data_IF_840632433962
#
_entry.id   IF_840632433962
#
_cell.length_a   1.000
_cell.length_b   1.000
_cell.length_c   1.000
_cell.angle_alpha   90.00
_cell.angle_beta   90.00
_cell.angle_gamma   90.00
#
_symmetry.space_group_name_H-M   'P 1'
#
loop_
_entity.id
_entity.type
_entity.pdbx_description
1 polymer ?
#
# COMPACT_ATOMS: atom_id res chain seq x y z
N UNK A 1 -1.52 9.48 2.90
CA UNK A 1 -1.34 9.48 1.34
C UNK A 1 -2.24 10.12 0.40
N UNK A 2 -1.99 10.14 -0.79
CA UNK A 2 -1.78 11.08 -1.38
C UNK A 2 -3.56 10.86 -2.10
N UNK A 3 -3.67 9.21 -2.34
CA UNK A 3 -5.02 8.75 -2.85
C UNK A 3 -5.86 8.63 -1.69
N UNK A 4 -5.36 8.56 -0.23
CA UNK A 4 -6.35 9.07 1.17
C UNK A 4 -7.16 10.19 0.53
N UNK A 5 -6.22 11.36 0.42
CA UNK A 5 -6.84 12.73 0.20
C UNK A 5 -7.65 12.93 -0.84
N UNK A 6 -7.65 12.12 -2.26
CA UNK A 6 -8.32 12.34 -2.89
C UNK A 6 -9.38 11.50 -3.00
N UNK A 7 -9.41 10.06 -2.68
CA UNK A 7 -10.59 9.89 -2.40
C UNK A 7 -11.55 10.01 -0.95
N UNK A 8 -11.11 9.94 -0.11
CA UNK A 8 -11.51 9.76 1.03
C UNK A 8 -12.79 11.16 0.90
N UNK A 9 -14.06 10.73 1.61
CA UNK A 9 -15.35 11.19 1.41
C UNK A 9 -15.21 12.86 2.70
N UNK A 10 -14.38 12.83 4.02
CA UNK A 10 -14.06 13.69 4.72
C UNK A 10 -13.00 14.76 4.46
N UNK A 11 -12.54 14.36 3.12
CA UNK A 11 -11.83 15.03 2.20
C UNK A 11 -11.95 16.42 1.60
N UNK A 12 -12.98 16.09 0.88
CA UNK A 12 -14.19 16.90 0.23
C UNK A 12 -14.08 18.35 0.61
N UNK A 13 -13.92 18.63 1.17
CA UNK A 13 -13.95 20.56 1.61
C UNK A 13 -12.63 20.81 1.68
N UNK A 14 -11.53 19.78 1.48
CA UNK A 14 -9.87 20.15 1.28
C UNK A 14 -9.40 20.16 -0.56
N UNK A 15 -10.51 19.28 -1.29
CA UNK A 15 -10.16 19.17 -2.46
C UNK A 15 -9.70 20.22 -3.42
N UNK A 16 -10.44 21.15 -3.29
CA UNK A 16 -9.70 22.47 -4.34
C UNK A 16 -8.21 22.76 -3.99
N UNK A 17 -8.21 22.92 -2.79
CA UNK A 17 -6.82 23.30 -2.04
C UNK A 17 -5.86 22.09 -2.10
N UNK A 18 -6.08 21.10 -1.98
CA UNK A 18 -5.38 20.21 -2.77
C UNK A 18 -4.92 19.84 -4.15
N UNK A 19 -5.53 19.98 -4.51
CA UNK A 19 -5.60 19.59 -6.70
C UNK A 19 -6.02 20.10 -7.16
N UNK A 20 -6.29 21.68 -7.01
CA UNK A 20 -6.89 22.26 -8.16
C UNK A 20 -6.30 22.78 -8.95
N UNK A 21 -5.27 23.50 -8.61
CA UNK A 21 -3.85 23.50 -9.50
C UNK A 21 -3.31 22.23 -10.57
N UNK A 22 -3.24 20.79 -9.97
CA UNK A 22 -3.23 19.93 -10.89
C UNK A 22 -3.87 19.48 -11.71
N UNK A 23 -3.65 18.35 -12.31
CA UNK A 23 -4.82 18.17 -13.71
C UNK A 23 -5.75 17.26 -13.39
N UNK A 24 -5.51 16.35 -12.33
CA UNK A 24 -6.77 15.60 -11.26
C UNK A 24 -7.48 16.57 -10.59
N UNK A 25 -7.13 17.78 -9.94
CA UNK A 25 -8.33 18.62 -9.60
C UNK A 25 -8.65 19.76 -11.07
N UNK A 26 -8.52 19.82 -11.64
CA UNK A 26 -9.29 20.60 -12.94
C UNK A 26 -10.10 19.51 -13.85
N UNK A 27 -9.83 17.97 -14.25
CA UNK A 27 -10.53 17.30 -14.23
C UNK A 27 -10.62 15.83 -13.86
N UNK A 28 -11.31 16.05 -12.47
CA UNK A 28 -11.35 14.93 -10.92
C UNK A 28 -11.95 13.72 -11.94
N UNK A 29 -11.70 12.54 -11.43
CA UNK A 29 -12.75 11.31 -11.59
C UNK A 29 -13.86 11.12 -11.37
N UNK A 30 -14.84 10.42 -11.51
CA UNK A 30 -16.09 11.08 -10.80
C UNK A 30 -16.41 10.08 -9.57
N UNK A 31 -15.43 9.37 -9.28
CA UNK A 31 -15.17 8.76 -7.68
C UNK A 31 -14.25 9.88 -6.41
N UNK A 32 -13.78 10.42 -6.37
CA UNK A 32 -13.26 11.78 -5.84
C UNK A 32 -13.93 11.59 -4.63
N UNK A 33 -13.20 11.93 -3.82
CA UNK A 33 -14.24 11.94 -2.25
C UNK A 33 -15.26 11.38 -2.04
N UNK A 34 -15.61 10.13 -2.64
CA UNK A 34 -16.83 9.11 -2.32
C UNK A 34 -16.88 7.67 -1.66
N UNK A 35 -14.98 7.59 -0.52
CA UNK A 35 -14.81 6.44 -0.28
C UNK A 35 -14.66 7.06 1.24
N UNK A 36 -15.08 5.86 2.64
CA UNK A 36 -14.18 5.58 3.19
C UNK A 36 -12.65 4.71 3.07
N UNK A 37 -12.46 5.80 3.02
CA UNK A 37 -10.85 5.28 2.69
C UNK A 37 -9.79 4.33 4.23
N UNK A 38 -9.70 3.14 4.48
CA UNK A 38 -8.72 1.94 5.48
C UNK A 38 -7.82 2.48 4.50
N UNK A 39 -6.83 2.86 5.74
CA UNK A 39 -5.27 2.33 5.46
C UNK A 39 -4.74 1.25 6.42
N UNK A 40 -3.90 0.27 5.78
CA UNK A 40 -3.40 -0.90 6.48
C UNK A 40 -1.49 -0.57 5.92
N UNK A 41 -0.77 -0.04 7.33
CA UNK A 41 0.48 -0.53 6.39
C UNK A 41 1.34 -1.29 7.60
N UNK A 42 1.93 -2.35 6.55
CA UNK A 42 2.01 -3.74 7.05
C UNK A 42 3.63 -3.48 7.66
N UNK A 43 4.52 -2.67 7.58
CA UNK A 43 5.34 -2.63 8.12
C UNK A 43 5.29 -2.22 9.78
N UNK A 44 4.24 -2.11 9.87
CA UNK A 44 3.66 -1.85 11.74
C UNK A 44 3.60 -3.14 12.29
N UNK A 45 3.84 -4.35 11.47
CA UNK A 45 3.45 -5.62 11.79
C UNK A 45 4.93 -6.39 12.28
N UNK A 46 4.85 -6.87 13.32
CA UNK A 46 6.12 -7.66 14.04
C UNK A 46 5.97 -8.63 13.73
N UNK A 47 7.52 -8.68 12.70
CA UNK A 47 7.73 -10.11 12.02
C UNK A 47 8.36 -11.23 12.85
N UNK A 48 8.87 -11.21 14.35
CA UNK A 48 9.48 -11.74 15.26
C UNK A 48 8.35 -12.73 16.04
N UNK A 49 8.88 -13.73 16.22
CA UNK A 49 8.33 -15.03 16.97
C UNK A 49 7.73 -16.60 16.48
N UNK A 50 7.14 -16.86 17.13
CA UNK A 50 5.92 -18.14 16.79
C UNK A 50 4.85 -18.06 15.74
N UNK A 51 4.73 -18.84 14.83
CA UNK A 51 3.53 -18.04 14.03
C UNK A 51 2.18 -17.75 14.84
N UNK A 52 1.80 -18.21 15.85
CA UNK A 52 1.03 -17.88 16.54
C UNK A 52 0.93 -16.38 17.25
N UNK A 53 2.25 -16.69 17.75
CA UNK A 53 2.76 -14.93 18.09
C UNK A 53 2.65 -14.16 17.08
N UNK A 54 3.24 -14.54 15.95
CA UNK A 54 2.92 -13.49 14.68
C UNK A 54 1.48 -13.27 14.09
N UNK A 55 0.49 -14.38 14.26
CA UNK A 55 -0.95 -13.75 13.89
C UNK A 55 -1.44 -13.36 14.95
N UNK A 56 -1.22 -13.36 16.23
CA UNK A 56 -1.77 -12.63 17.62
C UNK A 56 -1.32 -11.28 17.06
N UNK A 57 -0.13 -10.92 16.88
CA UNK A 57 0.73 -9.56 16.34
C UNK A 57 -0.19 -8.95 15.67
N UNK A 58 -0.63 -9.88 14.42
CA UNK A 58 -1.02 -8.97 13.04
C UNK A 58 -2.37 -8.50 13.72
N UNK A 59 -3.24 -9.59 14.51
CA UNK A 59 -4.39 -9.46 14.47
C UNK A 59 -4.94 -8.00 15.59
N UNK A 60 -4.01 -8.09 16.55
CA UNK A 60 -3.64 -6.84 17.30
C UNK A 60 -3.56 -5.32 16.44
N UNK A 61 -2.72 -5.67 15.79
CA UNK A 61 -2.20 -4.46 14.94
C UNK A 61 -3.24 -3.72 14.03
N UNK A 62 -3.50 -4.85 13.33
CA UNK A 62 -5.06 -4.40 12.09
C UNK A 62 -6.32 -4.13 13.34
N UNK A 63 -6.33 -4.51 13.86
CA UNK A 63 -7.58 -4.34 14.67
C UNK A 63 -7.43 -2.69 15.58
N UNK A 64 -6.15 -2.17 16.20
CA UNK A 64 -6.05 -1.41 16.20
C UNK A 64 -5.77 -0.10 14.95
N UNK A 65 -5.72 -0.32 13.91
CA UNK A 65 -5.51 0.71 12.66
C UNK A 65 -7.36 0.65 12.51
N UNK A 66 -7.81 -0.33 12.68
CA UNK A 66 -9.72 -0.50 12.49
C UNK A 66 -10.01 0.71 13.77
N UNK A 67 -9.44 0.50 15.12
CA UNK A 67 -10.20 1.46 15.76
C UNK A 67 -9.95 2.64 15.67
N UNK A 68 -8.46 3.22 15.23
CA UNK A 68 -7.89 4.54 14.61
C UNK A 68 -8.76 5.25 13.39
N UNK A 69 -9.44 4.10 12.68
CA UNK A 69 -10.44 4.38 11.83
C UNK A 69 -11.90 4.91 11.99
N UNK A 70 -11.95 4.20 12.96
CA UNK A 70 -13.70 4.11 13.07
C UNK A 70 -13.84 5.41 14.11
N UNK A 71 -12.72 5.63 14.78
CA UNK A 71 -12.41 7.06 15.82
C UNK A 71 -12.74 8.24 14.53
N UNK A 72 -12.38 8.21 13.55
CA UNK A 72 -11.87 9.04 12.44
C UNK A 72 -13.13 9.30 11.94
N UNK A 73 -13.96 8.09 11.40
CA UNK A 73 -15.34 8.63 10.49
C UNK A 73 -16.49 8.31 12.16
N UNK A 74 -16.10 8.48 13.10
CA UNK A 74 -17.22 8.12 13.74
C UNK A 74 -18.21 9.15 14.19
N UNK A 75 -18.80 9.87 12.97
CA UNK A 75 -20.18 10.55 12.92
C UNK A 75 -21.00 9.99 11.89
N UNK A 76 -19.81 8.96 10.87
CA UNK A 76 -20.53 7.95 9.45
C UNK A 76 -20.65 6.71 10.53
N UNK A 77 -20.08 5.89 11.09
CA UNK A 77 -19.76 4.56 11.42
C UNK A 77 -20.48 4.26 13.03
N UNK A 78 -21.39 3.46 13.00
CA UNK A 78 -21.53 3.22 14.32
C UNK A 78 -22.26 1.39 14.33
N UNK A 79 -22.08 1.00 15.49
CA UNK A 79 -22.05 -0.30 15.26
C UNK A 79 -21.00 -1.35 14.97
N UNK A 80 -19.95 -0.97 15.07
CA UNK A 80 -18.55 -2.22 14.84
C UNK A 80 -18.60 -2.98 15.90
N UNK A 81 -18.78 -4.11 15.52
CA UNK A 81 -17.69 -4.87 16.47
C UNK A 81 -16.45 -5.39 16.60
N UNK A 82 -15.69 -5.15 17.64
CA UNK A 82 -14.46 -5.69 17.11
C UNK A 82 -13.99 -7.20 18.17
N UNK A 83 -13.71 -7.69 17.03
CA UNK A 83 -13.24 -9.12 17.31
C UNK A 83 -11.72 -9.53 17.86
N UNK A 84 -11.46 -10.59 17.75
CA UNK A 84 -10.38 -11.14 18.61
C UNK A 84 -9.44 -11.40 16.70
N UNK A 85 -10.05 -11.92 16.16
CA UNK A 85 -9.39 -11.86 14.67
C UNK A 85 -9.77 -10.63 13.72
N UNK A 86 -8.80 -9.51 13.00
CA UNK A 86 -9.57 -8.53 12.90
C UNK A 86 -10.35 -8.74 11.46
N UNK A 87 -10.25 -9.54 10.73
CA UNK A 87 -10.48 -9.76 9.57
C UNK A 87 -12.47 -9.73 9.63
N UNK A 88 -12.73 -10.50 10.87
CA UNK A 88 -13.84 -10.47 11.41
C UNK A 88 -14.24 -8.68 12.04
N UNK A 89 -13.23 -8.62 12.55
CA UNK A 89 -13.37 -6.50 13.53
C UNK A 89 -14.09 -6.17 11.60
N UNK A 90 -13.11 -6.12 10.95
CA UNK A 90 -13.02 -5.80 9.69
C UNK A 90 -14.43 -5.76 8.74
N UNK A 91 -15.17 -7.14 8.81
CA UNK A 91 -16.46 -7.65 8.47
C UNK A 91 -17.49 -6.73 9.01
N UNK A 92 -17.31 -6.45 10.44
CA UNK A 92 -18.15 -5.75 10.80
C UNK A 92 -17.78 -4.07 10.72
N UNK A 93 -16.86 -3.47 10.06
CA UNK A 93 -16.32 -2.18 10.07
C UNK A 93 -17.33 -1.82 8.26
N UNK A 94 -17.20 -2.71 7.46
CA UNK A 94 -17.02 -2.51 6.08
C UNK A 94 -18.95 -3.19 5.85
N UNK A 95 -19.58 -3.31 7.07
CA UNK A 95 -21.05 -3.73 7.23
C UNK A 95 -21.87 -2.77 7.49
N UNK A 96 -21.10 -1.75 8.91
CA UNK A 96 -21.39 -0.74 8.67
C UNK A 96 -21.19 0.70 8.20
N UNK A 97 -20.31 0.82 7.43
CA UNK A 97 -20.18 1.29 5.95
C UNK A 97 -21.20 0.78 4.85
N UNK A 98 -21.48 -0.20 4.54
CA UNK A 98 -22.70 -0.08 3.75
C UNK A 98 -23.92 0.30 4.43
N UNK A 99 -24.40 -0.02 5.23
CA UNK A 99 -25.50 0.39 6.36
C UNK A 99 -25.62 1.70 5.83
N UNK A 100 -24.55 2.08 5.76
CA UNK A 100 -24.55 4.07 5.38
C UNK A 100 -24.02 4.71 4.59
N UNK A 101 -24.27 3.65 3.71
CA UNK A 101 -24.20 3.70 1.66
C UNK A 101 -22.96 4.29 1.52
N UNK A 102 -22.17 4.34 1.76
CA UNK A 102 -20.66 5.13 1.77
C UNK A 102 -20.06 3.75 1.10
N UNK A 103 -18.97 4.01 0.04
CA UNK A 103 -18.48 3.13 -0.62
C UNK A 103 -17.03 2.66 0.27
N UNK A 104 -16.46 1.89 0.25
CA UNK A 104 -15.34 1.45 0.70
C UNK A 104 -14.10 1.32 0.20
N UNK A 105 -12.88 1.85 0.57
CA UNK A 105 -11.45 1.53 -0.31
C UNK A 105 -10.62 1.13 0.60
N UNK A 106 -10.08 -0.07 0.56
CA UNK A 106 -8.70 -0.18 1.00
C UNK A 106 -7.58 -0.20 0.49
N UNK A 107 -6.64 0.39 0.93
CA UNK A 107 -5.17 0.74 0.67
C UNK A 107 -4.43 0.09 1.94
N UNK A 108 -3.39 -1.09 1.39
CA UNK A 108 -2.70 -1.49 1.80
C UNK A 108 -1.71 -0.98 1.60
N UNK A 109 -0.66 -0.61 2.44
CA UNK A 109 0.79 0.04 2.01
C UNK A 109 1.79 -1.36 2.90
N UNK A 110 2.96 -1.08 1.72
CA UNK A 110 4.14 -2.00 2.27
C UNK A 110 3.98 -3.52 2.46
N UNK A 111 3.07 -4.07 1.91
CA UNK A 111 2.03 -5.67 2.13
C UNK A 111 3.05 -6.57 2.21
N UNK A 112 4.55 -6.43 1.51
CA UNK A 112 5.32 -7.37 1.53
C UNK A 112 6.60 -7.41 2.43
N UNK A 113 6.85 -6.02 2.96
CA UNK A 113 7.77 -5.80 4.40
C UNK A 113 7.81 -6.44 5.74
N UNK A 114 6.51 -6.88 6.05
CA UNK A 114 6.54 -8.18 6.78
C UNK A 114 6.96 -9.54 6.63
N UNK A 115 6.80 -9.93 5.20
CA UNK A 115 6.45 -10.97 5.26
C UNK A 115 8.10 -11.16 4.71
N UNK A 116 8.84 -10.29 3.89
CA UNK A 116 10.46 -10.48 3.62
C UNK A 116 11.21 -10.49 4.78
N UNK A 117 10.35 -9.32 5.94
CA UNK A 117 11.23 -9.80 7.68
C UNK A 117 10.93 -11.10 7.90
N UNK A 118 10.75 -12.23 7.83
CA UNK A 118 9.91 -13.15 8.55
C UNK A 118 10.57 -14.62 7.84
N UNK A 119 10.92 -14.05 6.15
CA UNK A 119 11.56 -15.19 5.23
C UNK A 119 12.95 -14.39 5.56
N UNK A 120 13.89 -13.24 5.73
CA UNK A 120 15.21 -13.30 6.28
C UNK A 120 15.19 -14.02 7.71
N UNK A 121 14.60 -14.11 8.59
CA UNK A 121 14.73 -14.38 9.90
C UNK A 121 14.53 -16.40 9.61
N UNK A 122 13.59 -16.61 8.96
CA UNK A 122 13.25 -17.86 9.51
C UNK A 122 12.15 -18.65 8.25
N UNK A 123 12.72 -19.30 7.36
CA UNK A 123 12.10 -19.74 6.06
C UNK A 123 11.18 -20.82 6.49
N UNK A 124 11.15 -21.64 7.33
CA UNK A 124 10.09 -22.03 7.91
C UNK A 124 8.73 -21.15 9.01
N UNK A 125 8.79 -20.68 8.92
CA UNK A 125 7.91 -19.40 9.75
C UNK A 125 7.44 -18.72 8.41
N UNK A 126 7.85 -18.42 7.76
CA UNK A 126 7.42 -17.82 5.93
C UNK A 126 6.23 -18.80 5.38
N UNK A 127 7.11 -19.96 5.21
CA UNK A 127 6.06 -20.75 4.80
C UNK A 127 4.78 -21.41 5.68
N UNK A 128 4.37 -21.51 6.56
CA UNK A 128 3.77 -21.46 7.47
C UNK A 128 2.81 -20.11 7.44
N UNK A 129 2.51 -18.89 7.48
CA UNK A 129 2.37 -17.88 6.70
C UNK A 129 1.62 -17.88 5.95
N UNK A 130 2.00 -18.53 4.88
CA UNK A 130 1.92 -18.21 3.69
C UNK A 130 1.01 -19.43 2.83
N UNK A 131 1.15 -20.66 3.88
CA UNK A 131 0.70 -22.09 3.04
C UNK A 131 -0.56 -22.40 3.88
N UNK A 132 -0.97 -23.68 3.39
CA UNK A 132 -1.94 -24.37 3.94
C UNK A 132 -2.58 -23.89 5.19
N UNK A 133 -3.31 -22.62 5.49
CA UNK A 133 -4.57 -21.70 6.17
C UNK A 133 -3.44 -21.04 7.33
N UNK A 134 -2.14 -20.82 7.24
CA UNK A 134 -1.84 -19.63 7.25
C UNK A 134 -2.13 -17.98 7.64
N UNK A 135 -2.14 -17.23 8.78
CA UNK A 135 -2.78 -16.18 8.93
C UNK A 135 -2.67 -15.42 7.74
N UNK A 136 -2.05 -14.79 7.28
CA UNK A 136 -1.69 -14.09 6.19
C UNK A 136 -2.34 -14.25 4.88
N UNK A 137 -2.34 -15.70 4.29
CA UNK A 137 -3.13 -16.32 3.70
C UNK A 137 -4.78 -15.99 3.80
N UNK A 138 -5.09 -16.23 5.48
CA UNK A 138 -6.58 -16.23 5.69
C UNK A 138 -7.05 -15.11 5.35
N UNK A 139 -6.14 -13.80 5.85
CA UNK A 139 -6.55 -12.58 5.75
C UNK A 139 -6.75 -11.88 4.21
N UNK A 140 -6.05 -12.14 3.64
CA UNK A 140 -6.14 -11.92 2.09
C UNK A 140 -7.06 -12.41 1.54
N UNK A 141 -7.58 -14.09 1.89
CA UNK A 141 -8.91 -14.97 1.86
C UNK A 141 -9.78 -13.99 2.20
N UNK A 142 -9.71 -13.15 3.03
CA UNK A 142 -11.33 -12.40 3.68
C UNK A 142 -11.34 -10.98 3.07
N UNK A 143 -10.14 -10.63 2.12
CA UNK A 143 -10.03 -9.52 1.54
C UNK A 143 -10.58 -9.75 0.22
N UNK A 144 -10.56 -10.86 -0.32
CA UNK A 144 -10.79 -11.54 -1.65
C UNK A 144 -12.84 -11.62 -1.59
N UNK A 145 -13.28 -12.26 -0.69
CA UNK A 145 -14.36 -12.26 -0.13
C UNK A 145 -15.05 -11.44 -0.23
N UNK A 146 -14.52 -10.05 0.71
CA UNK A 146 -15.14 -9.10 0.64
C UNK A 146 -15.54 -8.17 -0.80
N UNK A 147 -14.44 -8.47 -1.81
CA UNK A 147 -14.43 -7.70 -2.77
C UNK A 147 -15.37 -8.50 -3.99
N UNK A 148 -15.82 -9.64 -3.88
CA UNK A 148 -16.46 -10.63 -4.46
C UNK A 148 -18.11 -10.04 -3.96
N UNK A 149 -18.08 -10.03 -2.55
CA UNK A 149 -19.27 -9.73 -2.41
C UNK A 149 -19.71 -8.01 -2.56
N UNK A 150 -18.96 -7.48 -2.79
CA UNK A 150 -19.39 -6.05 -3.05
C UNK A 150 -19.30 -5.29 -1.82
N UNK A 151 -18.88 -5.75 -0.30
CA UNK A 151 -19.11 -5.11 0.78
C UNK A 151 -17.47 -4.20 0.39
N UNK A 152 -16.77 -4.29 0.22
CA UNK A 152 -15.26 -3.90 -0.14
C UNK A 152 -15.59 -3.20 -1.30
N UNK A 153 -15.27 -2.04 -1.77
CA UNK A 153 -15.79 -1.41 -3.16
C UNK A 153 -14.33 -1.33 -4.11
N UNK A 154 -13.27 -1.28 -3.28
CA UNK A 154 -11.79 -0.60 -3.79
C UNK A 154 -10.79 -1.52 -3.30
N UNK A 155 -9.51 -2.42 -4.00
CA UNK A 155 -8.51 -2.36 -2.93
C UNK A 155 -7.04 -2.01 -3.77
N UNK A 156 -6.35 -1.30 -3.11
CA UNK A 156 -4.96 -1.20 -3.74
C UNK A 156 -3.94 -0.90 -2.62
N UNK A 157 -2.87 -2.15 -3.34
CA UNK A 157 -1.82 -2.62 -2.50
C UNK A 157 -0.54 -2.19 -3.04
N UNK A 158 0.44 -1.87 -2.37
CA UNK A 158 1.57 -1.46 -2.51
C UNK A 158 3.01 -2.18 -1.94
N UNK A 159 4.08 -1.79 -2.28
CA UNK A 159 5.52 -2.65 -1.81
C UNK A 159 6.47 -2.39 -2.73
N UNK A 160 7.18 -3.29 -2.48
CA UNK A 160 8.52 -3.75 -3.21
C UNK A 160 8.87 -4.77 -3.81
N UNK A 161 8.44 -6.10 -3.37
CA UNK A 161 8.85 -7.14 -4.09
C UNK A 161 7.51 -7.98 -4.12
N UNK A 162 7.13 -8.69 -5.23
CA UNK A 162 6.18 -9.25 -5.63
C UNK A 162 6.24 -11.10 -5.43
N UNK A 163 6.94 -11.37 -4.49
CA UNK A 163 7.67 -12.54 -3.64
C UNK A 163 6.14 -12.88 -2.81
N UNK A 164 5.49 -12.18 -1.91
CA UNK A 164 4.08 -12.22 -1.18
C UNK A 164 3.27 -12.81 -2.03
N UNK A 165 2.87 -12.04 -3.10
CA UNK A 165 1.84 -12.28 -3.76
C UNK A 165 1.62 -13.31 -4.81
N UNK A 166 3.16 -13.83 -5.39
CA UNK A 166 3.34 -15.13 -5.96
C UNK A 166 2.93 -16.36 -4.95
N UNK A 167 3.24 -15.99 -3.80
CA UNK A 167 3.16 -17.48 -2.65
C UNK A 167 1.29 -17.63 -2.38
N UNK A 168 0.74 -16.70 -1.97
CA UNK A 168 -0.68 -15.96 -1.98
C UNK A 168 -1.64 -16.16 -3.25
N UNK A 169 -1.28 -16.56 -4.24
CA UNK A 169 -2.04 -16.07 -5.64
C UNK A 169 -3.14 -16.83 -5.34
N UNK A 170 -3.41 -18.00 -4.72
CA UNK A 170 -4.85 -18.53 -4.55
C UNK A 170 -5.58 -17.71 -3.87
N UNK A 171 -4.82 -16.94 -2.43
CA UNK A 171 -5.82 -16.08 -2.09
C UNK A 171 -6.47 -14.63 -2.81
N UNK A 172 -5.63 -14.15 -3.75
CA UNK A 172 -5.68 -12.47 -4.22
C UNK A 172 -5.60 -12.79 -6.05
N UNK A 173 -6.54 -13.88 -6.89
CA UNK A 173 -6.12 -13.98 -7.76
C UNK A 173 -7.34 -12.60 -8.66
N UNK A 174 -7.86 -12.15 -7.91
CA UNK A 174 -8.53 -11.18 -8.48
C UNK A 174 -7.96 -9.62 -9.23
N UNK A 175 -6.44 -9.26 -8.70
CA UNK A 175 -6.18 -8.15 -8.64
C UNK A 175 -5.28 -8.23 -9.84
N UNK A 176 -5.06 -7.06 -10.49
CA UNK A 176 -4.27 -6.97 -11.94
C UNK A 176 -2.81 -6.36 -11.13
N UNK A 177 -1.99 -7.45 -11.42
CA UNK A 177 -0.48 -7.17 -11.15
C UNK A 177 0.18 -6.31 -12.35
N UNK A 178 0.63 -5.08 -11.93
CA UNK A 178 1.12 -3.85 -12.88
C UNK A 178 2.62 -3.32 -12.98
N UNK A 179 3.04 -4.12 -11.89
CA UNK A 179 4.72 -4.32 -11.44
C UNK A 179 5.52 -4.24 -12.68
N UNK A 180 5.34 -5.01 -13.96
CA UNK A 180 6.06 -4.76 -15.39
C UNK A 180 5.31 -3.81 -15.90
N UNK A 181 4.41 -3.43 -16.07
CA UNK A 181 3.96 -2.67 -16.72
C UNK A 181 4.35 -1.23 -17.11
N UNK A 182 4.99 -0.74 -18.55
CA UNK A 182 5.77 0.45 -18.72
C UNK A 182 4.67 1.78 -18.57
N UNK A 183 3.45 1.63 -18.70
CA UNK A 183 2.68 2.40 -18.68
C UNK A 183 2.93 3.68 -17.31
N UNK A 184 3.31 2.40 -16.05
CA UNK A 184 3.04 2.70 -15.09
C UNK A 184 4.17 3.64 -14.22
N UNK A 185 5.13 2.74 -14.87
CA UNK A 185 6.62 3.09 -14.48
C UNK A 185 7.27 4.65 -14.04
N UNK A 186 6.80 5.28 -14.64
CA UNK A 186 6.66 7.08 -14.57
C UNK A 186 5.72 7.48 -13.37
N UNK A 187 5.06 6.43 -12.82
CA UNK A 187 4.29 7.04 -11.20
C UNK A 187 5.12 6.80 -10.34
N UNK A 188 5.98 6.00 -10.10
CA UNK A 188 6.68 5.77 -8.86
C UNK A 188 8.42 5.75 -9.31
N UNK A 189 9.03 6.80 -9.05
CA UNK A 189 10.66 7.70 -8.79
C UNK A 189 10.98 8.39 -9.90
N UNK A 190 11.84 8.47 -10.52
CA UNK A 190 12.76 9.34 -10.80
C UNK A 190 13.23 8.98 -12.70
N UNK A 191 12.99 9.56 -13.42
CA UNK A 191 13.94 8.96 -15.02
C UNK A 191 15.13 9.38 -14.98
N UNK A 192 16.04 8.32 -15.78
CA UNK A 192 17.55 8.59 -15.92
C UNK A 192 17.79 10.33 -16.02
N UNK A 193 17.06 10.86 -16.96
CA UNK A 193 17.50 12.46 -16.99
C UNK A 193 16.61 12.97 -15.55
N UNK A 194 15.76 12.69 -15.31
CA UNK A 194 15.39 13.53 -14.20
C UNK A 194 16.50 13.52 -12.78
N UNK A 195 16.87 12.12 -12.80
CA UNK A 195 17.89 11.70 -11.83
C UNK A 195 18.96 12.33 -11.94
N UNK A 196 19.39 12.54 -12.96
CA UNK A 196 20.68 13.16 -13.97
C UNK A 196 20.72 14.69 -13.30
N UNK A 197 19.41 15.21 -13.37
CA UNK A 197 19.10 16.68 -13.58
C UNK A 197 19.21 17.02 -11.72
N UNK A 198 18.53 16.05 -11.01
CA UNK A 198 18.81 16.53 -9.89
C UNK A 198 19.99 16.12 -9.21
N UNK A 199 20.78 15.04 -9.56
CA UNK A 199 22.34 14.84 -9.39
C UNK A 199 23.28 16.77 -9.60
N UNK A 200 22.95 17.00 -10.75
CA UNK A 200 23.31 18.32 -11.22
C UNK A 200 23.39 19.63 -10.27
N UNK A 201 22.00 19.47 -10.04
CA UNK A 201 21.25 20.58 -8.73
C UNK A 201 22.15 19.93 -7.72
N UNK A 202 22.35 19.22 -6.88
CA UNK A 202 22.68 18.78 -5.80
C UNK A 202 24.51 19.01 -5.99
N UNK A 203 25.03 18.92 -6.97
CA UNK A 203 26.61 19.23 -6.72
C UNK A 203 26.44 20.88 -7.59
N UNK A 204 25.63 21.38 -7.67
CA UNK A 204 25.69 23.21 -7.97
C UNK A 204 24.97 23.69 -6.36
N UNK A 205 24.13 23.05 -5.84
CA UNK A 205 23.89 22.94 -4.48
C UNK A 205 24.76 23.10 -3.43
N UNK A 206 25.78 22.62 -3.60
CA UNK A 206 26.62 21.82 -2.40
C UNK A 206 27.92 22.96 -3.24
N UNK A 207 28.20 23.63 -3.69
CA UNK A 207 29.10 24.39 -4.55
C UNK A 207 30.76 23.13 -4.85
N UNK A 208 30.22 22.21 -5.21
CA UNK A 208 31.08 20.88 -6.08
C UNK A 208 31.28 21.19 -7.38
N UNK A 209 32.25 21.15 -8.25
CA UNK A 209 32.31 20.59 -9.04
C UNK A 209 31.63 19.81 -10.06
N UNK A 210 30.84 20.32 -11.51
CA UNK A 210 30.12 19.42 -12.19
C UNK A 210 30.54 18.19 -12.09
N UNK A 211 31.83 18.20 -12.39
CA UNK A 211 32.62 16.65 -12.67
C UNK A 211 32.15 15.29 -11.31
N UNK A 212 31.92 16.01 -10.15
CA UNK A 212 31.01 15.14 -8.96
C UNK A 212 29.99 14.08 -9.93
N UNK A 213 29.11 15.30 -10.76
CA UNK A 213 27.48 14.43 -10.95
C UNK A 213 27.78 12.77 -11.48
N UNK A 214 28.66 13.08 -12.17
CA UNK A 214 29.03 11.59 -13.47
C UNK A 214 29.21 10.58 -12.02
N UNK A 215 30.63 10.55 -11.48
CA UNK A 215 30.57 9.99 -10.54
C UNK A 215 29.38 9.45 -9.15
N UNK A 216 28.32 10.44 -8.71
CA UNK A 216 27.37 10.22 -7.71
C UNK A 216 26.40 9.06 -8.67
N UNK A 217 26.02 9.06 -9.91
CA UNK A 217 25.06 8.79 -10.59
C UNK A 217 25.80 7.20 -10.98
N UNK A 218 26.79 7.39 -10.91
CA UNK A 218 27.69 5.50 -11.43
C UNK A 218 27.54 4.57 -9.87
N UNK A 219 28.03 5.64 -8.49
CA UNK A 219 27.82 5.70 -7.23
C UNK A 219 26.32 4.75 -7.29
N UNK A 220 24.83 5.66 -7.60
CA UNK A 220 24.00 5.27 -7.74
C UNK A 220 23.52 4.01 -8.42
N UNK A 221 24.41 4.29 -9.34
CA UNK A 221 23.62 2.23 -10.11
C UNK A 221 24.47 1.51 -9.87
N UNK A 222 25.57 1.20 -8.93
CA UNK A 222 26.38 0.27 -8.51
C UNK A 222 25.96 -0.23 -7.20
N UNK A 223 25.43 0.77 -6.39
CA UNK A 223 25.24 0.59 -5.18
C UNK A 223 23.37 0.46 -4.46
N UNK A 224 22.73 0.99 -5.41
CA UNK A 224 21.22 0.56 -5.81
C UNK A 224 20.46 -0.44 -7.14
N UNK A 225 21.88 -1.61 -7.62
CA UNK A 225 21.81 -2.45 -8.74
C UNK A 225 20.44 -3.04 -8.74
N UNK A 226 19.49 -2.12 -9.47
CA UNK A 226 17.82 -2.73 -9.02
C UNK A 226 17.09 -0.99 -9.55
N UNK A 227 17.40 -0.52 -9.15
CA UNK A 227 17.10 1.14 -9.76
C UNK A 227 17.41 1.18 -11.24
N UNK A 228 16.65 0.25 -12.08
CA UNK A 228 16.44 0.62 -13.70
C UNK A 228 16.44 2.39 -13.51
N UNK A 229 17.51 2.83 -14.18
CA UNK A 229 17.47 3.85 -14.79
C UNK A 229 17.05 3.92 -16.31
N UNK A 230 15.70 3.56 -17.12
CA UNK A 230 15.85 3.05 -18.46
C UNK A 230 15.44 4.16 -18.89
N UNK A 231 15.63 4.33 -20.66
CA UNK A 231 15.89 5.38 -21.21
C UNK A 231 14.22 5.90 -21.48
N UNK A 232 12.93 4.69 -21.41
CA UNK A 232 11.88 5.15 -20.94
C UNK A 232 11.34 3.95 -19.94
N UNK A 233 10.67 4.70 -19.20
CA UNK A 233 10.41 4.56 -17.89
C UNK A 233 9.75 2.87 -17.24
N UNK A 234 11.15 2.70 -16.68
CA UNK A 234 10.95 0.82 -15.93
C UNK A 234 11.59 0.66 -14.36
N UNK A 235 11.01 2.23 -13.58
CA UNK A 235 10.60 1.12 -12.12
C UNK A 235 9.75 0.71 -12.10
N UNK A 236 9.77 -0.52 -11.32
CA UNK A 236 9.04 -1.25 -10.99
C UNK A 236 8.80 -0.66 -9.50
N UNK A 237 7.98 -0.29 -9.04
CA UNK A 237 7.94 0.17 -7.68
C UNK A 237 6.13 0.40 -8.27
N UNK A 238 6.03 -1.15 -6.67
CA UNK A 238 4.11 -1.73 -6.22
C UNK A 238 3.65 -0.43 -5.97
#
# INVERSE_FOLDING_TARGET
NVMTHYYDIKQKDHFANLFGDLDIGKDPTPQHNQYIVINWNFSRMSSRGTVDQIETNMNNTLNNMLEEHLSYYSDLLHGVKFNQEAINTFSSFLAAARKSGIKTYLLIDEYDNFANEVMMSESNVYYQLVQKDGPLKTLYKGIKEFLERGLLTRLFITGVSPVVMSDITSGMNICDNIYLDQTFNSLCGFTESETNELATQVVHHCNMDISHAGPIIKMMKTWYDGYTFPRNPVIACI
#
